data_IF_191217864231
#
_entry.id   IF_191217864231
#
_cell.length_a   1.000
_cell.length_b   1.000
_cell.length_c   1.000
_cell.angle_alpha   90.00
_cell.angle_beta   90.00
_cell.angle_gamma   90.00
#
_symmetry.space_group_name_H-M   'P 1'
#
loop_
_entity.id
_entity.type
_entity.pdbx_description
1 polymer ?
#
# COMPACT_ATOMS: atom_id res chain seq x y z
N UNK A 1 -62.64 43.21 -27.72
CA UNK A 1 -61.69 42.56 -28.52
C UNK A 1 -60.22 43.39 -28.39
N UNK A 2 -59.35 42.31 -28.16
CA UNK A 2 -57.78 42.08 -27.85
C UNK A 2 -57.02 43.05 -26.79
N UNK A 3 -56.34 42.06 -26.10
CA UNK A 3 -55.57 40.99 -26.32
C UNK A 3 -54.71 40.60 -24.81
N UNK A 4 -54.86 39.30 -24.52
CA UNK A 4 -53.83 38.77 -24.12
C UNK A 4 -52.70 38.27 -24.36
N UNK A 5 -51.58 38.24 -24.51
CA UNK A 5 -50.52 37.61 -23.55
C UNK A 5 -49.06 37.96 -23.29
N UNK A 6 -48.90 37.73 -22.31
CA UNK A 6 -48.09 38.09 -21.59
C UNK A 6 -46.80 36.81 -21.67
N UNK A 7 -45.58 37.17 -21.91
CA UNK A 7 -44.64 36.58 -21.58
C UNK A 7 -44.38 34.75 -21.94
N UNK A 8 -43.55 33.90 -22.73
CA UNK A 8 -42.94 32.87 -22.70
C UNK A 8 -41.78 32.84 -23.78
N UNK A 9 -40.29 33.02 -23.49
CA UNK A 9 -39.22 32.75 -24.42
C UNK A 9 -38.10 33.14 -24.15
N UNK A 10 -37.91 32.74 -22.76
CA UNK A 10 -36.28 32.67 -22.40
C UNK A 10 -35.57 31.30 -21.47
N UNK A 11 -36.95 30.24 -21.65
CA UNK A 11 -36.39 29.06 -21.12
C UNK A 11 -35.65 27.83 -21.45
N UNK A 12 -35.31 28.08 -22.92
CA UNK A 12 -35.35 27.18 -23.84
C UNK A 12 -33.49 27.01 -24.28
N UNK A 13 -32.22 27.90 -23.95
CA UNK A 13 -30.99 28.04 -24.18
C UNK A 13 -30.09 27.07 -22.73
N UNK A 14 -30.66 27.04 -21.97
CA UNK A 14 -29.96 26.37 -20.64
C UNK A 14 -30.01 25.10 -20.45
N UNK A 15 -31.07 24.18 -21.29
CA UNK A 15 -31.43 22.76 -20.97
C UNK A 15 -30.48 22.22 -21.87
N UNK A 16 -30.11 22.64 -22.89
CA UNK A 16 -29.23 22.00 -23.92
C UNK A 16 -27.57 21.68 -23.69
N UNK A 17 -27.34 22.80 -22.74
CA UNK A 17 -25.85 22.72 -22.56
C UNK A 17 -25.68 21.26 -21.44
N UNK A 18 -26.57 21.19 -20.55
CA UNK A 18 -26.25 19.91 -19.39
C UNK A 18 -26.19 18.90 -20.13
N UNK A 19 -26.42 18.39 -20.85
CA UNK A 19 -26.58 17.24 -21.67
C UNK A 19 -25.27 16.56 -22.83
N UNK A 20 -24.46 17.54 -22.80
CA UNK A 20 -23.00 17.24 -23.60
C UNK A 20 -22.14 17.50 -22.84
N UNK A 21 -22.06 17.80 -21.46
CA UNK A 21 -20.91 18.28 -20.63
C UNK A 21 -20.69 16.81 -19.67
N UNK A 22 -21.15 15.80 -19.85
CA UNK A 22 -20.35 14.66 -18.67
C UNK A 22 -19.41 13.84 -19.62
N UNK A 23 -19.02 14.04 -20.46
CA UNK A 23 -17.63 13.30 -21.49
C UNK A 23 -16.36 14.03 -21.71
N UNK A 24 -16.19 15.87 -21.31
CA UNK A 24 -15.62 16.75 -21.35
C UNK A 24 -14.52 16.82 -19.85
N UNK A 25 -14.94 15.90 -19.35
CA UNK A 25 -14.31 15.69 -17.69
C UNK A 25 -13.39 14.46 -18.15
N UNK A 26 -11.74 15.04 -18.51
CA UNK A 26 -10.79 13.63 -18.69
C UNK A 26 -10.54 13.00 -18.03
N UNK A 27 -10.57 11.83 -17.94
CA UNK A 27 -9.87 11.26 -17.05
C UNK A 27 -8.63 11.57 -16.17
N UNK A 28 -8.64 12.40 -15.39
CA UNK A 28 -7.60 12.88 -14.58
C UNK A 28 -6.42 12.02 -14.63
N UNK A 29 -5.38 11.84 -15.62
CA UNK A 29 -4.63 10.98 -15.86
C UNK A 29 -4.22 10.89 -14.59
N UNK A 30 -4.08 9.39 -13.61
CA UNK A 30 -4.05 9.00 -12.56
C UNK A 30 -2.45 9.25 -12.54
N UNK A 31 -1.87 9.85 -11.71
CA UNK A 31 0.18 10.19 -11.69
C UNK A 31 0.44 8.69 -11.86
N UNK A 32 1.58 8.67 -12.32
CA UNK A 32 1.97 7.10 -12.42
C UNK A 32 2.70 6.98 -11.32
N UNK A 33 2.79 5.91 -11.03
CA UNK A 33 3.33 5.39 -9.88
C UNK A 33 5.33 5.43 -9.89
N UNK A 34 5.78 6.02 -9.24
CA UNK A 34 6.84 5.84 -9.06
C UNK A 34 7.80 4.91 -8.41
N UNK A 35 8.55 4.01 -9.32
CA UNK A 35 9.25 2.65 -8.74
C UNK A 35 10.01 3.50 -7.66
N UNK A 36 10.12 2.74 -6.56
CA UNK A 36 10.89 2.75 -5.01
C UNK A 36 12.44 2.82 -5.39
N UNK A 37 12.92 1.72 -5.91
CA UNK A 37 13.98 0.80 -6.25
C UNK A 37 13.87 -0.47 -5.57
N UNK A 38 13.06 -1.04 -5.52
CA UNK A 38 12.95 -2.35 -4.85
C UNK A 38 12.61 -2.32 -3.39
N UNK A 39 12.53 -3.88 -2.75
CA UNK A 39 12.66 -4.97 -3.33
C UNK A 39 11.76 -5.07 -4.51
N UNK A 40 11.92 -5.63 -5.78
CA UNK A 40 10.66 -5.74 -6.89
C UNK A 40 9.46 -6.71 -6.64
N UNK A 41 8.55 -6.19 -5.92
CA UNK A 41 7.62 -7.09 -5.26
C UNK A 41 6.55 -7.32 -6.37
N UNK A 42 6.18 -6.00 -7.48
CA UNK A 42 5.77 -6.34 -8.92
C UNK A 42 5.61 -7.18 -9.73
N UNK A 43 7.01 -8.19 -9.60
CA UNK A 43 7.13 -9.13 -10.25
C UNK A 43 6.55 -10.34 -9.73
N UNK A 44 6.41 -10.02 -8.68
CA UNK A 44 6.20 -11.19 -7.30
C UNK A 44 4.60 -11.51 -7.68
N UNK A 45 3.88 -10.31 -7.59
CA UNK A 45 2.30 -9.93 -7.30
C UNK A 45 1.44 -10.45 -9.14
N UNK A 46 2.64 -9.90 -10.08
CA UNK A 46 2.26 -9.70 -11.88
C UNK A 46 1.97 -11.23 -12.12
N UNK A 47 2.70 -12.12 -11.62
CA UNK A 47 2.59 -13.36 -11.49
C UNK A 47 1.30 -14.25 -11.21
N UNK A 48 0.32 -13.70 -10.24
CA UNK A 48 -1.17 -13.98 -10.07
C UNK A 48 -2.06 -14.35 -11.46
N UNK A 49 -3.00 -15.37 -11.13
CA UNK A 49 -3.61 -15.22 -12.63
C UNK A 49 -4.74 -14.12 -12.39
N UNK A 50 -5.74 -13.44 -11.35
CA UNK A 50 -6.51 -12.59 -11.14
C UNK A 50 -5.67 -11.02 -10.67
N UNK A 51 -5.38 -10.36 -11.71
CA UNK A 51 -5.19 -8.73 -11.08
C UNK A 51 -5.13 -8.12 -10.52
N UNK A 52 -6.90 -8.84 -10.60
CA UNK A 52 -7.74 -7.39 -9.32
C UNK A 52 -7.35 -7.50 -7.62
N UNK A 53 -7.51 -9.37 -7.76
CA UNK A 53 -6.74 -10.01 -6.43
C UNK A 53 -5.68 -9.63 -5.81
N UNK A 54 -4.50 -9.68 -6.68
CA UNK A 54 -3.16 -9.16 -6.78
C UNK A 54 -2.96 -7.97 -6.13
N UNK A 55 -3.33 -6.75 -7.02
CA UNK A 55 -3.58 -5.68 -6.34
C UNK A 55 -3.59 -5.32 -4.95
N UNK A 56 -5.05 -6.27 -4.82
CA UNK A 56 -5.70 -6.28 -3.35
C UNK A 56 -4.87 -6.52 -2.13
N UNK A 57 -3.69 -7.32 -2.80
CA UNK A 57 -3.26 -8.76 -2.02
C UNK A 57 -1.67 -7.92 -1.56
N UNK A 58 -1.02 -6.88 -3.05
CA UNK A 58 0.13 -6.37 -3.08
C UNK A 58 -0.52 -5.16 -1.68
N UNK A 59 -2.24 -4.14 -1.85
CA UNK A 59 -2.01 -3.21 -1.01
C UNK A 59 -1.96 -3.64 0.04
N UNK A 60 -2.93 -5.00 0.24
CA UNK A 60 -2.65 -5.03 2.31
C UNK A 60 -1.37 -5.60 2.85
N UNK A 61 -0.42 -6.32 1.70
CA UNK A 61 0.96 -6.52 2.78
C UNK A 61 1.55 -5.18 2.63
N UNK A 62 2.03 -4.63 1.43
CA UNK A 62 2.16 -2.65 1.66
C UNK A 62 1.74 -2.42 3.14
N UNK A 63 0.80 -2.24 2.95
CA UNK A 63 -0.60 -1.50 4.72
C UNK A 63 0.22 -2.19 6.00
N UNK A 64 0.55 -3.80 5.90
CA UNK A 64 1.30 -4.41 7.14
C UNK A 64 2.45 -3.76 7.33
N UNK A 65 3.10 -3.70 6.47
CA UNK A 65 5.02 -3.16 6.04
C UNK A 65 4.77 -1.94 6.81
N UNK A 66 4.07 -0.79 6.38
CA UNK A 66 3.40 0.27 6.88
C UNK A 66 3.57 0.47 8.34
N UNK A 67 2.41 -0.13 8.92
CA UNK A 67 1.82 -0.57 10.39
C UNK A 67 3.22 -1.21 11.50
N UNK A 68 4.00 -2.34 10.48
CA UNK A 68 5.43 -2.52 11.82
C UNK A 68 6.08 -1.69 11.77
N UNK A 69 6.36 -0.87 10.24
CA UNK A 69 7.45 0.42 10.48
C UNK A 69 6.57 1.53 11.52
N UNK A 70 5.72 1.62 11.73
CA UNK A 70 4.93 2.56 12.91
C UNK A 70 5.24 2.16 13.92
N UNK A 71 5.20 1.06 14.15
CA UNK A 71 4.90 0.18 15.51
C UNK A 71 5.90 0.34 15.88
N UNK A 72 6.70 -0.14 15.45
CA UNK A 72 8.71 0.16 15.87
C UNK A 72 9.21 1.33 16.27
N UNK A 73 8.84 2.22 15.34
CA UNK A 73 9.02 3.57 15.47
C UNK A 73 8.16 3.94 16.74
N UNK A 74 7.22 3.78 17.22
CA UNK A 74 6.17 4.25 18.02
C UNK A 74 6.78 3.55 19.43
N UNK A 75 7.05 2.36 19.77
CA UNK A 75 7.72 1.70 20.79
C UNK A 75 9.34 2.03 20.96
N UNK A 76 10.17 2.67 19.94
CA UNK A 76 11.25 3.34 20.17
C UNK A 76 11.18 4.20 20.87
N UNK A 77 10.06 5.57 20.84
CA UNK A 77 9.74 6.54 21.81
C UNK A 77 9.88 6.59 23.10
N UNK A 78 9.20 5.10 23.45
CA UNK A 78 8.77 5.06 24.67
C UNK A 78 10.00 5.28 25.38
N UNK A 79 10.15 5.46 27.12
CA UNK A 79 10.81 5.73 28.27
C UNK A 79 11.23 3.83 28.13
N UNK A 80 10.71 3.34 28.51
CA UNK A 80 10.73 1.59 28.16
C UNK A 80 10.64 0.75 27.16
N UNK A 81 11.05 0.81 26.08
CA UNK A 81 10.89 0.24 24.83
C UNK A 81 10.33 -0.71 24.93
N UNK A 82 9.57 -1.81 24.48
CA UNK A 82 9.42 -3.25 25.00
C UNK A 82 10.07 -4.33 23.62
N UNK A 83 10.01 -3.50 22.84
CA UNK A 83 10.74 -4.89 21.75
C UNK A 83 12.62 -4.05 21.50
N UNK A 84 12.40 -5.27 22.54
CA UNK A 84 14.51 -5.14 23.02
C UNK A 84 15.17 -6.30 22.69
N UNK A 85 14.77 -7.04 21.34
CA UNK A 85 15.43 -8.11 20.21
C UNK A 85 15.04 -7.96 19.05
N UNK A 86 16.22 -8.52 17.99
CA UNK A 86 15.75 -8.45 16.52
C UNK A 86 14.87 -10.39 16.55
N UNK A 87 15.13 -10.97 17.74
CA UNK A 87 13.96 -12.03 17.78
C UNK A 87 12.51 -11.41 18.32
N UNK A 88 12.39 -10.59 18.95
CA UNK A 88 11.03 -10.67 19.59
C UNK A 88 10.21 -8.89 18.00
N UNK A 89 11.12 -8.64 17.50
CA UNK A 89 10.80 -8.15 16.41
C UNK A 89 10.47 -9.20 15.00
N UNK A 90 11.02 -10.39 15.30
CA UNK A 90 10.73 -11.46 14.33
C UNK A 90 9.23 -12.28 14.51
N UNK A 91 9.03 -12.30 16.15
CA UNK A 91 8.66 -13.77 16.22
C UNK A 91 6.57 -12.18 16.16
N UNK A 92 6.97 -10.74 16.12
CA UNK A 92 5.74 -9.91 16.32
C UNK A 92 5.35 -10.03 14.83
N UNK A 93 6.69 -9.30 13.77
CA UNK A 93 6.09 -9.80 12.17
C UNK A 93 5.75 -10.90 11.94
N UNK A 94 5.70 -12.23 12.17
CA UNK A 94 5.02 -13.42 12.43
C UNK A 94 3.83 -13.27 12.50
N UNK A 95 3.75 -13.05 14.05
CA UNK A 95 2.02 -12.94 14.51
C UNK A 95 1.52 -11.48 13.83
N UNK A 96 1.61 -10.45 13.51
CA UNK A 96 1.08 -9.52 12.37
C UNK A 96 0.03 -10.28 11.58
N UNK A 97 1.01 -10.84 10.35
CA UNK A 97 0.74 -11.12 9.33
C UNK A 97 -0.21 -12.53 9.20
N UNK A 98 0.11 -13.39 11.04
CA UNK A 98 -1.11 -14.43 11.24
C UNK A 98 -2.61 -13.82 11.29
N UNK A 99 -2.07 -12.67 12.13
CA UNK A 99 -3.42 -11.89 12.67
C UNK A 99 -4.40 -11.39 11.53
N UNK A 100 -3.67 -11.03 10.14
CA UNK A 100 -4.26 -10.17 9.34
C UNK A 100 -4.81 -10.72 8.02
N UNK A 101 -4.01 -12.29 8.12
CA UNK A 101 -4.41 -13.08 7.23
C UNK A 101 -5.52 -14.41 7.62
N UNK A 102 -6.17 -14.24 8.70
CA UNK A 102 -6.61 -14.95 9.17
C UNK A 102 -6.17 -16.29 9.73
N UNK A 103 -5.07 -16.33 9.95
CA UNK A 103 -3.81 -17.71 9.49
C UNK A 103 -3.77 -18.24 8.34
N UNK A 104 -4.14 -17.44 6.87
CA UNK A 104 -3.75 -17.88 5.95
C UNK A 104 -2.24 -17.63 5.63
N UNK A 105 -1.38 -17.71 4.48
CA UNK A 105 -0.47 -17.65 4.29
C UNK A 105 -0.52 -16.69 3.06
N UNK A 106 0.04 -16.05 2.46
CA UNK A 106 0.18 -15.22 1.15
C UNK A 106 1.41 -16.01 0.04
N UNK A 107 2.17 -17.21 0.78
CA UNK A 107 3.75 -17.43 0.33
C UNK A 107 2.29 -18.74 -0.74
N UNK A 108 1.08 -19.10 -0.18
CA UNK A 108 0.61 -19.86 -1.21
C UNK A 108 -0.60 -19.72 -2.51
N UNK A 109 -0.30 -18.49 -2.37
CA UNK A 109 -0.89 -17.70 -3.46
C UNK A 109 0.47 -16.97 -4.60
N UNK A 110 1.42 -16.73 -3.72
CA UNK A 110 2.95 -15.92 -4.08
C UNK A 110 3.71 -16.71 -3.33
N UNK A 111 4.19 -17.70 -4.34
CA UNK A 111 5.31 -18.64 -3.43
C UNK A 111 6.61 -17.88 -3.43
N UNK A 112 6.95 -17.22 -4.14
CA UNK A 112 8.13 -16.17 -4.42
C UNK A 112 8.45 -15.00 -3.26
N UNK A 113 7.13 -14.46 -2.65
CA UNK A 113 7.16 -13.54 -1.78
C UNK A 113 8.39 -13.63 -0.44
N UNK A 114 7.83 -14.46 0.40
CA UNK A 114 8.73 -14.58 1.43
C UNK A 114 10.15 -14.75 1.12
N UNK A 115 10.65 -15.11 -0.15
CA UNK A 115 12.24 -15.40 -0.48
C UNK A 115 12.59 -14.00 -0.92
N UNK A 116 11.46 -12.99 -1.66
CA UNK A 116 12.20 -11.84 -2.31
C UNK A 116 12.13 -11.16 -1.16
N UNK A 117 11.16 -11.21 -0.21
CA UNK A 117 11.17 -9.88 0.91
C UNK A 117 11.94 -10.33 2.05
N UNK A 118 12.01 -12.13 2.41
CA UNK A 118 13.34 -12.56 3.48
C UNK A 118 14.76 -11.43 2.96
N UNK A 119 15.17 -12.04 1.67
CA UNK A 119 16.14 -11.68 0.89
C UNK A 119 16.99 -10.24 1.47
N UNK A 120 15.84 -9.19 1.22
CA UNK A 120 15.55 -8.19 1.42
C UNK A 120 15.95 -7.76 2.53
N UNK A 121 15.34 -8.51 3.26
CA UNK A 121 15.18 -7.87 5.13
C UNK A 121 16.51 -8.29 5.21
N UNK A 122 17.06 -9.45 5.16
CA UNK A 122 18.52 -10.36 5.74
C UNK A 122 19.55 -9.32 4.74
N UNK A 123 19.42 -8.63 3.71
CA UNK A 123 20.31 -7.67 2.99
C UNK A 123 20.45 -6.38 4.02
N UNK A 124 19.17 -6.17 4.42
CA UNK A 124 19.35 -4.47 5.06
C UNK A 124 19.79 -4.99 6.92
N UNK A 125 19.55 -6.16 7.38
CA UNK A 125 19.29 -5.93 9.03
C UNK A 125 20.29 -7.18 9.18
N UNK A 126 21.12 -7.84 8.19
CA UNK A 126 21.74 -9.18 8.76
C UNK A 126 20.84 -10.35 9.01
N UNK A 127 21.31 -10.96 9.97
CA UNK A 127 21.01 -12.20 10.63
C UNK A 127 21.01 -11.92 12.54
N UNK A 128 21.77 -11.07 12.89
CA UNK A 128 21.85 -11.29 14.12
C UNK A 128 20.32 -10.72 14.98
N UNK A 129 20.01 -11.42 16.01
CA UNK A 129 18.80 -11.16 16.52
C UNK A 129 19.07 -10.72 18.01
N UNK A 130 20.43 -10.36 18.05
CA UNK A 130 20.51 -9.48 19.41
C UNK A 130 19.81 -7.86 20.13
N UNK A 131 20.94 -7.57 20.67
CA UNK A 131 20.21 -6.86 20.91
C UNK A 131 19.19 -5.15 20.27
N UNK A 132 18.35 -4.73 20.04
CA UNK A 132 17.67 -3.77 19.49
C UNK A 132 18.18 -2.00 19.90
N UNK A 133 18.85 -1.73 19.63
CA UNK A 133 19.41 0.01 19.66
C UNK A 133 18.60 0.70 18.73
N UNK A 134 19.05 2.16 18.94
CA UNK A 134 18.50 3.70 18.19
C UNK A 134 18.83 2.92 16.75
N UNK A 135 19.94 2.64 16.06
CA UNK A 135 20.39 2.61 14.81
C UNK A 135 19.98 1.34 14.68
N UNK A 136 19.77 0.15 15.31
CA UNK A 136 19.09 -1.08 14.80
C UNK A 136 17.46 -0.50 14.48
N UNK A 137 16.77 0.11 15.33
CA UNK A 137 15.85 0.25 15.14
C UNK A 137 15.22 1.10 13.69
N UNK A 138 16.11 2.26 13.55
CA UNK A 138 16.01 3.01 12.51
C UNK A 138 16.15 2.06 11.15
N UNK A 139 17.32 1.08 11.20
CA UNK A 139 17.40 0.36 9.61
C UNK A 139 16.12 -0.51 10.07
N UNK A 140 15.83 -1.23 10.52
CA UNK A 140 14.38 -1.60 10.71
C UNK A 140 12.77 -0.96 10.29
N UNK A 141 13.12 0.19 10.58
CA UNK A 141 12.00 1.02 10.41
C UNK A 141 12.09 1.74 9.04
N UNK A 142 13.39 1.51 7.71
CA UNK A 142 13.78 2.11 6.95
C UNK A 142 13.41 0.73 6.23
N UNK A 143 14.01 -0.68 6.44
CA UNK A 143 13.48 -1.32 5.82
C UNK A 143 11.92 -1.77 5.57
N UNK A 144 11.35 -1.67 6.63
CA UNK A 144 9.98 -2.21 6.32
C UNK A 144 9.17 -0.96 5.46
N UNK A 145 9.18 0.65 5.43
CA UNK A 145 8.81 1.17 4.67
C UNK A 145 9.64 1.30 3.63
N UNK A 146 10.42 0.65 2.81
CA UNK A 146 10.89 0.00 1.47
C UNK A 146 10.14 -0.89 1.36
N UNK A 147 9.79 -1.89 2.29
CA UNK A 147 8.89 -3.14 1.57
C UNK A 147 7.10 -2.93 1.11
N UNK A 148 7.13 -1.68 2.27
CA UNK A 148 5.84 -0.71 2.11
C UNK A 148 5.35 -0.36 0.79
N UNK A 149 6.76 0.42 0.50
CA UNK A 149 6.57 1.01 -1.02
C UNK A 149 6.50 0.44 -1.81
N UNK A 150 7.44 -0.72 -2.02
CA UNK A 150 7.36 -1.59 -3.08
C UNK A 150 6.43 -2.26 -3.87
N UNK A 151 5.37 -2.77 -2.26
CA UNK A 151 4.37 -3.47 -2.19
C UNK A 151 2.70 -2.00 -2.64
N UNK A 152 2.77 -1.28 -2.48
CA UNK A 152 2.17 -0.22 -2.65
C UNK A 152 2.35 0.02 -4.15
N UNK A 153 3.61 0.45 -4.65
CA UNK A 153 4.13 0.76 -5.84
C UNK A 153 3.30 -0.46 -7.09
N UNK A 154 3.15 -2.03 -6.24
CA UNK A 154 3.08 -2.99 -7.02
C UNK A 154 1.73 -2.91 -6.92
N UNK A 155 0.86 -2.86 -5.91
CA UNK A 155 -0.80 -2.41 -6.07
C UNK A 155 -1.32 -1.72 -6.77
N UNK A 156 -0.32 -0.23 -6.80
CA UNK A 156 -1.13 0.41 -7.93
C UNK A 156 -0.56 0.50 -9.75
N UNK A 157 -0.03 -0.31 -9.66
CA UNK A 157 0.91 -0.92 -11.35
C UNK A 157 -0.03 -2.13 -11.92
N UNK A 158 -0.68 -2.76 -11.28
CA UNK A 158 -1.21 -4.34 -11.22
C UNK A 158 -3.07 -3.65 -11.59
#
# INVERSE_FOLDING_TARGET
>A
MKSSTIVTLSGLALVAYSLIAPWVWGEASRPRPVDPGGPNLLAVFQKADDARQAAADAQAFGLLCQSLADMIEFDGKQAEPQLVSGVQLDNFRTLSRFYQTGGGSYAQRYPALPQVAGDYLQSQLGTDGGKLDSADRARWIAAYRQLAASALYAADSL
#
